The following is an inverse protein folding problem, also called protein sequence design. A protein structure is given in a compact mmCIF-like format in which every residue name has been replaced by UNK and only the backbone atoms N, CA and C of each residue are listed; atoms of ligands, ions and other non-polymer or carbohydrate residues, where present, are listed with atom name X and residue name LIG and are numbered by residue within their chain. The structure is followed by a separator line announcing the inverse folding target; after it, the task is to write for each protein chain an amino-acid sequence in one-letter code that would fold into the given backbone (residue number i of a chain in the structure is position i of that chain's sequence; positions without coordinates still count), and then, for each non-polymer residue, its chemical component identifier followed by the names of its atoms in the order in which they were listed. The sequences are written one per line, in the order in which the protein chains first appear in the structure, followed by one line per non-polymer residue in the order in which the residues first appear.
data_IF_393495462411
#
_entry.id   IF_393495462411
#
_cell.length_a   1.000
_cell.length_b   1.000
_cell.length_c   1.000
_cell.angle_alpha   90.00
_cell.angle_beta   90.00
_cell.angle_gamma   90.00
#
_symmetry.space_group_name_H-M   'P 1'
#
loop_
_entity.id
_entity.type
_entity.pdbx_description
1 polymer ?
#
# COMPACT_ATOMS: atom_id res chain seq x y z
N UNK A 1 42.50 -11.56 62.22
CA UNK A 1 43.38 -12.40 61.50
C UNK A 1 42.08 -13.32 59.90
N UNK A 2 41.21 -13.14 60.89
CA UNK A 2 39.75 -13.75 59.80
C UNK A 2 38.99 -13.06 58.44
N UNK A 3 39.34 -11.17 58.86
CA UNK A 3 38.87 -10.49 57.63
C UNK A 3 39.39 -10.78 56.46
N UNK A 4 40.99 -11.05 56.52
CA UNK A 4 41.76 -10.80 55.38
C UNK A 4 41.36 -12.24 55.01
N UNK A 5 41.08 -13.12 54.96
CA UNK A 5 41.14 -14.25 54.37
C UNK A 5 39.58 -14.61 53.36
N UNK A 6 39.12 -13.88 53.81
CA UNK A 6 37.26 -13.79 53.18
C UNK A 6 37.54 -13.21 51.96
N UNK A 7 38.30 -11.80 51.86
CA UNK A 7 38.20 -10.94 50.82
C UNK A 7 39.23 -12.10 49.61
N UNK A 8 40.10 -12.71 49.88
CA UNK A 8 40.96 -13.72 48.91
C UNK A 8 40.14 -14.59 48.45
N UNK A 9 39.23 -15.54 49.31
CA UNK A 9 38.27 -16.68 48.51
C UNK A 9 37.10 -15.77 47.59
N UNK A 10 36.50 -14.71 47.93
CA UNK A 10 35.92 -13.85 47.38
C UNK A 10 35.96 -13.29 46.15
N UNK A 11 37.27 -13.00 46.09
CA UNK A 11 38.03 -12.47 44.64
C UNK A 11 38.45 -13.83 43.40
N UNK A 12 38.42 -15.09 43.94
CA UNK A 12 39.34 -16.40 43.63
C UNK A 12 38.11 -16.59 42.81
N UNK A 13 36.94 -16.71 43.28
CA UNK A 13 35.47 -17.28 43.06
C UNK A 13 35.00 -15.91 41.98
N UNK A 14 35.06 -15.06 41.81
CA UNK A 14 35.16 -13.77 40.70
C UNK A 14 35.03 -13.89 39.67
N UNK A 15 36.56 -14.51 39.91
CA UNK A 15 37.72 -14.62 38.69
C UNK A 15 37.51 -15.90 37.92
N UNK A 16 36.93 -16.93 38.63
CA UNK A 16 36.49 -18.13 38.47
C UNK A 16 35.14 -18.08 37.15
N UNK A 17 34.78 -17.24 37.83
CA UNK A 17 32.95 -17.18 37.15
C UNK A 17 33.42 -16.55 35.80
N UNK A 18 34.27 -15.13 36.13
CA UNK A 18 34.10 -14.17 34.52
C UNK A 18 35.44 -14.86 33.56
N UNK A 19 36.48 -16.16 34.24
CA UNK A 19 37.12 -16.22 33.21
C UNK A 19 36.06 -17.81 32.56
N UNK A 20 35.23 -18.54 33.14
CA UNK A 20 34.05 -19.48 32.75
C UNK A 20 32.92 -18.59 31.30
N UNK A 21 32.69 -17.48 31.88
CA UNK A 21 31.45 -16.74 31.59
C UNK A 21 32.17 -16.11 29.87
N UNK A 22 33.33 -15.89 30.06
CA UNK A 22 34.28 -15.82 28.91
C UNK A 22 34.59 -16.36 27.41
N UNK A 23 34.84 -17.71 28.19
CA UNK A 23 35.20 -18.93 27.15
C UNK A 23 33.98 -19.48 27.01
N UNK A 24 33.41 -20.00 26.97
CA UNK A 24 31.27 -19.68 26.57
C UNK A 24 31.45 -19.68 25.75
N UNK A 25 31.44 -17.97 25.28
CA UNK A 25 30.66 -17.12 24.38
C UNK A 25 31.51 -17.41 22.64
N UNK A 26 33.07 -17.88 22.90
CA UNK A 26 33.68 -17.82 21.57
C UNK A 26 33.37 -18.97 20.88
N UNK A 27 32.74 -20.20 20.91
CA UNK A 27 32.79 -21.13 20.43
C UNK A 27 31.18 -21.86 19.61
N UNK A 28 30.27 -20.57 19.66
CA UNK A 28 29.65 -20.90 19.47
C UNK A 28 29.70 -20.43 17.69
N UNK A 29 30.34 -21.22 17.16
CA UNK A 29 30.17 -21.13 15.61
C UNK A 29 28.77 -21.34 15.26
N UNK A 30 28.15 -20.42 14.97
CA UNK A 30 26.86 -20.03 14.53
C UNK A 30 27.03 -21.13 13.14
N UNK A 31 26.38 -22.06 12.46
CA UNK A 31 26.25 -22.64 11.26
C UNK A 31 25.19 -21.20 10.79
N UNK A 32 26.70 -20.82 9.99
CA UNK A 32 25.71 -19.83 9.15
C UNK A 32 25.16 -20.27 7.86
N UNK A 33 23.57 -21.10 8.16
CA UNK A 33 22.76 -21.51 7.64
C UNK A 33 22.17 -20.19 6.68
N UNK A 34 22.73 -20.87 5.21
CA UNK A 34 22.31 -19.77 4.13
C UNK A 34 21.31 -19.24 4.51
N UNK A 35 21.13 -18.10 4.05
CA UNK A 35 19.47 -17.41 3.91
C UNK A 35 19.11 -18.25 3.43
N UNK A 36 17.63 -18.44 3.34
CA UNK A 36 16.80 -19.44 2.25
C UNK A 36 16.82 -18.03 0.90
N UNK A 37 17.27 -19.08 0.06
CA UNK A 37 17.39 -18.28 -1.38
C UNK A 37 16.22 -18.11 -1.85
N UNK A 38 15.82 -17.00 -1.84
CA UNK A 38 14.19 -16.28 -2.38
C UNK A 38 13.86 -17.15 -3.22
N UNK A 39 12.87 -17.31 -3.93
CA UNK A 39 12.11 -18.19 -5.01
C UNK A 39 12.54 -17.21 -6.25
N UNK A 40 12.84 -17.28 -7.23
CA UNK A 40 13.25 -16.21 -8.55
C UNK A 40 11.61 -15.44 -8.62
N UNK A 41 12.11 -14.43 -8.61
CA UNK A 41 10.54 -13.83 -9.23
C UNK A 41 10.16 -14.08 -10.55
N UNK A 42 8.81 -14.02 -10.51
CA UNK A 42 8.29 -14.70 -11.73
C UNK A 42 8.10 -13.48 -12.70
N UNK A 43 8.75 -13.01 -13.17
CA UNK A 43 9.06 -11.82 -14.21
C UNK A 43 10.44 -11.72 -14.05
N UNK A 44 11.15 -11.39 -15.17
CA UNK A 44 12.20 -11.25 -15.75
C UNK A 44 12.82 -9.37 -14.94
N UNK A 45 13.73 -8.96 -14.21
CA UNK A 45 14.15 -7.85 -14.06
C UNK A 45 14.06 -6.51 -15.16
N UNK A 46 13.52 -5.96 -15.38
CA UNK A 46 12.90 -4.68 -16.57
C UNK A 46 13.90 -3.26 -16.78
N UNK A 47 14.50 -2.86 -17.68
CA UNK A 47 15.20 -1.25 -17.93
C UNK A 47 14.13 -0.54 -17.37
N UNK A 48 14.50 0.54 -17.38
CA UNK A 48 13.50 1.91 -17.34
C UNK A 48 12.79 2.24 -18.74
N UNK A 49 13.59 2.39 -19.55
CA UNK A 49 12.86 2.68 -20.82
C UNK A 49 12.08 1.17 -21.43
N UNK A 50 12.15 0.66 -20.76
CA UNK A 50 11.33 -0.66 -21.37
C UNK A 50 9.80 -0.64 -20.73
N UNK A 51 8.85 -0.06 -21.44
CA UNK A 51 7.65 0.06 -20.97
C UNK A 51 6.72 -0.75 -21.04
N UNK A 52 6.75 -1.62 -22.05
CA UNK A 52 6.58 -3.11 -22.37
C UNK A 52 6.55 -4.18 -20.82
N UNK A 53 8.09 -4.31 -20.95
CA UNK A 53 8.47 -5.07 -19.24
C UNK A 53 7.84 -4.37 -18.79
N UNK A 54 8.03 -3.23 -18.25
CA UNK A 54 7.50 -3.08 -16.61
C UNK A 54 5.78 -3.31 -16.65
N UNK A 55 5.37 -2.67 -17.90
CA UNK A 55 3.60 -3.42 -18.00
C UNK A 55 3.67 -4.81 -17.56
N UNK A 56 4.39 -5.70 -17.68
CA UNK A 56 4.29 -7.10 -17.33
C UNK A 56 4.97 -7.02 -16.05
N UNK A 57 6.25 -6.23 -15.73
CA UNK A 57 6.18 -6.92 -14.28
C UNK A 57 4.86 -6.21 -13.63
N UNK A 58 4.51 -4.91 -13.72
CA UNK A 58 3.54 -4.32 -12.72
C UNK A 58 2.35 -5.63 -12.55
N UNK A 59 1.80 -6.31 -13.99
CA UNK A 59 0.27 -7.21 -13.67
C UNK A 59 0.58 -8.33 -12.67
N UNK A 60 2.00 -8.48 -12.96
CA UNK A 60 2.52 -9.57 -12.02
C UNK A 60 2.63 -9.33 -10.55
N UNK A 61 3.13 -8.27 -9.91
CA UNK A 61 3.33 -7.40 -9.05
C UNK A 61 1.80 -7.42 -8.48
N UNK A 62 0.77 -6.96 -9.08
CA UNK A 62 -0.81 -7.21 -8.80
C UNK A 62 -1.17 -8.98 -8.17
N UNK A 63 -0.58 -9.26 -9.47
CA UNK A 63 -1.01 -10.74 -8.56
C UNK A 63 -0.31 -11.97 -7.15
N UNK A 64 0.99 -10.74 -7.01
CA UNK A 64 1.77 -11.10 -6.28
C UNK A 64 1.32 -10.44 -4.92
N UNK A 65 0.55 -9.21 -4.81
CA UNK A 65 -0.33 -8.43 -4.00
C UNK A 65 -1.71 -9.65 -3.56
N UNK A 66 -2.41 -9.88 -4.44
CA UNK A 66 -3.44 -10.61 -4.06
C UNK A 66 -3.34 -12.31 -3.42
N UNK A 67 -2.06 -12.71 -3.78
CA UNK A 67 -1.41 -13.85 -2.87
C UNK A 67 -0.67 -13.51 -1.67
N UNK A 68 -0.73 -12.37 -1.34
CA UNK A 68 -0.02 -12.01 0.08
C UNK A 68 1.20 -12.03 -0.19
N UNK A 69 1.87 -12.09 -1.16
CA UNK A 69 3.77 -12.52 -1.02
C UNK A 69 4.07 -11.34 -0.65
N UNK A 70 5.26 -11.76 0.67
CA UNK A 70 5.90 -11.55 1.39
C UNK A 70 5.10 -10.70 2.48
N UNK A 71 4.04 -11.24 2.65
CA UNK A 71 2.88 -9.97 3.43
C UNK A 71 2.34 -8.89 3.13
N UNK A 72 2.12 -8.99 1.67
CA UNK A 72 1.44 -8.09 0.84
C UNK A 72 -0.11 -7.73 1.50
N UNK A 73 -0.52 -6.60 1.38
CA UNK A 73 -1.61 -6.62 1.66
C UNK A 73 -2.75 -6.54 0.31
N UNK A 74 -4.22 -7.40 -0.32
CA UNK A 74 -4.51 -7.54 -1.22
C UNK A 74 -5.00 -6.42 -1.30
N UNK A 75 -5.46 -6.17 -2.54
CA UNK A 75 -5.89 -4.63 -3.51
C UNK A 75 -6.89 -5.44 -4.65
N UNK A 76 -7.28 -6.65 -5.01
CA UNK A 76 -8.28 -6.88 -5.64
C UNK A 76 -9.27 -8.36 -5.12
N UNK A 77 -9.90 -8.36 -4.31
CA UNK A 77 -10.89 -6.97 -3.57
C UNK A 77 -9.77 -6.49 -2.72
N UNK A 78 -9.83 -5.15 -2.23
CA UNK A 78 -9.61 -4.69 -1.74
C UNK A 78 -10.87 -4.21 -0.77
N UNK A 79 -10.47 -4.26 0.85
CA UNK A 79 -11.50 -3.94 1.32
C UNK A 79 -11.69 -2.60 2.45
N UNK A 80 -11.99 -1.12 2.28
CA UNK A 80 -12.24 -0.56 2.76
C UNK A 80 -12.76 -0.30 4.08
N UNK A 81 -12.53 -0.12 5.24
CA UNK A 81 -13.64 0.05 6.17
C UNK A 81 -14.65 1.56 6.68
N UNK A 82 -14.42 2.53 5.67
CA UNK A 82 -14.91 4.10 5.33
C UNK A 82 -14.13 4.71 4.62
N UNK A 83 -14.97 5.90 4.14
CA UNK A 83 -14.63 6.65 3.34
C UNK A 83 -15.44 7.70 3.62
N UNK A 84 -15.07 9.29 4.17
CA UNK A 84 -16.16 10.22 4.24
C UNK A 84 -15.74 11.35 3.58
N UNK A 85 -16.56 12.18 3.01
CA UNK A 85 -16.78 13.08 2.24
C UNK A 85 -17.59 14.64 2.42
N UNK A 86 -17.51 15.55 2.82
CA UNK A 86 -17.66 16.61 3.49
C UNK A 86 -18.07 17.39 2.40
N UNK A 87 -19.69 18.27 2.27
CA UNK A 87 -19.67 19.20 1.75
C UNK A 87 -20.17 20.16 2.23
N UNK A 88 -19.31 21.04 3.16
CA UNK A 88 -19.57 22.07 3.57
C UNK A 88 -20.20 23.08 3.43
N UNK A 89 -20.12 23.87 2.04
CA UNK A 89 -21.29 24.73 1.57
C UNK A 89 -22.49 24.51 1.40
N UNK A 90 -23.23 22.81 1.51
CA UNK A 90 -24.40 22.43 1.04
C UNK A 90 -24.58 21.51 2.82
N UNK A 91 -24.02 21.78 3.60
CA UNK A 91 -24.29 21.44 5.00
C UNK A 91 -24.47 19.91 4.83
N UNK A 92 -23.69 19.37 3.78
CA UNK A 92 -24.07 17.55 4.05
C UNK A 92 -23.12 16.69 4.39
N UNK A 93 -22.88 15.71 4.59
CA UNK A 93 -21.88 14.96 4.23
C UNK A 93 -22.09 13.42 3.79
N UNK A 94 -21.39 12.64 3.42
CA UNK A 94 -21.60 11.17 3.23
C UNK A 94 -20.31 10.31 3.60
N UNK A 95 -20.92 9.42 4.25
CA UNK A 95 -19.91 8.21 4.79
C UNK A 95 -20.02 6.92 3.76
N UNK A 96 -19.69 6.42 3.41
CA UNK A 96 -19.31 4.90 2.45
C UNK A 96 -18.54 4.50 3.00
N UNK A 97 -19.40 3.17 3.78
CA UNK A 97 -19.05 1.98 4.52
C UNK A 97 -19.18 0.94 3.87
N UNK A 98 -18.06 -0.17 4.53
CA UNK A 98 -17.77 -1.46 4.19
C UNK A 98 -17.59 -1.67 2.37
N UNK A 99 -16.80 -0.73 2.04
CA UNK A 99 -16.40 -1.00 0.71
C UNK A 99 -15.50 -1.79 0.05
N UNK A 100 -15.90 -2.34 -1.05
CA UNK A 100 -15.44 -3.76 -1.51
C UNK A 100 -15.18 -3.11 -2.77
N UNK A 101 -14.22 -3.14 -3.31
CA UNK A 101 -13.30 -2.41 -4.54
C UNK A 101 -12.56 -3.68 -5.56
N UNK A 102 -13.02 -4.05 -6.56
CA UNK A 102 -12.13 -4.71 -7.65
C UNK A 102 -12.02 -4.08 -8.64
N UNK A 103 -11.03 -4.83 -9.45
CA UNK A 103 -10.61 -4.82 -10.95
C UNK A 103 -9.02 -3.89 -10.88
N UNK A 104 -8.43 -3.67 -9.71
CA UNK A 104 -7.23 -3.22 -9.64
C UNK A 104 -6.51 -3.72 -9.96
N UNK A 105 -6.30 -5.19 -10.38
CA UNK A 105 -5.94 -6.21 -10.84
C UNK A 105 -5.31 -6.09 -12.01
N UNK A 106 -6.51 -5.20 -13.07
CA UNK A 106 -6.19 -4.48 -14.68
C UNK A 106 -5.64 -3.21 -14.95
N UNK A 107 -5.08 -2.74 -13.66
CA UNK A 107 -4.58 -1.87 -13.95
C UNK A 107 -3.20 -1.40 -14.68
N UNK A 108 -3.26 -0.47 -15.93
CA UNK A 108 -2.18 -0.21 -16.58
C UNK A 108 -1.17 0.69 -16.67
N UNK A 109 -0.21 0.62 -16.11
CA UNK A 109 0.88 1.63 -16.32
C UNK A 109 0.49 2.48 -17.99
N UNK A 110 0.61 3.57 -17.54
CA UNK A 110 0.70 4.33 -18.76
C UNK A 110 1.86 5.46 -18.85
N UNK A 111 2.67 5.44 -17.67
CA UNK A 111 3.65 6.44 -18.50
C UNK A 111 4.28 6.44 -16.42
N UNK A 112 5.77 5.95 -16.98
CA UNK A 112 7.14 6.14 -16.02
C UNK A 112 7.65 7.47 -16.47
N UNK A 113 8.05 8.10 -15.11
CA UNK A 113 9.07 9.06 -14.92
C UNK A 113 10.27 9.03 -14.05
N UNK A 114 11.58 9.07 -14.52
CA UNK A 114 12.62 8.64 -13.77
C UNK A 114 13.46 9.59 -13.91
N UNK A 115 13.69 10.47 -12.61
CA UNK A 115 14.87 11.25 -12.26
C UNK A 115 15.55 10.13 -11.34
N UNK A 116 16.96 9.98 -11.80
CA UNK A 116 17.98 9.44 -10.68
C UNK A 116 19.02 10.52 -10.36
N UNK A 117 19.00 11.61 -10.59
CA UNK A 117 19.60 12.66 -9.97
C UNK A 117 18.88 13.45 -8.10
N UNK A 118 17.83 12.92 -8.69
CA UNK A 118 17.03 13.91 -7.37
C UNK A 118 16.41 12.54 -6.52
N UNK A 119 16.29 11.54 -6.90
CA UNK A 119 15.56 10.51 -6.24
C UNK A 119 14.34 10.53 -6.15
N UNK A 120 13.69 10.81 -7.14
CA UNK A 120 12.25 11.21 -7.35
C UNK A 120 11.76 10.49 -8.54
N UNK A 121 10.47 9.55 -8.00
CA UNK A 121 10.00 8.63 -9.35
C UNK A 121 8.73 9.12 -9.62
N UNK A 122 8.14 9.28 -10.58
CA UNK A 122 6.70 9.11 -10.87
C UNK A 122 6.08 8.35 -11.83
N UNK A 123 5.03 7.66 -11.69
CA UNK A 123 4.38 6.45 -12.30
C UNK A 123 2.71 6.48 -12.63
N UNK A 124 2.04 6.84 -13.91
CA UNK A 124 0.62 7.66 -14.04
C UNK A 124 0.13 6.09 -14.44
N UNK A 125 -0.95 5.86 -14.00
CA UNK A 125 -2.01 4.30 -13.95
C UNK A 125 -2.92 4.80 -14.77
N UNK A 126 -3.94 3.65 -15.00
CA UNK A 126 -4.85 3.67 -15.11
C UNK A 126 -5.97 2.61 -15.39
N UNK A 127 -6.98 3.16 -14.75
CA UNK A 127 -7.30 1.88 -14.03
C UNK A 127 -9.26 2.03 -14.18
N UNK A 128 -9.56 0.49 -13.87
CA UNK A 128 -11.47 0.45 -14.21
C UNK A 128 -11.68 -0.27 -13.01
N UNK A 129 -12.37 0.43 -12.52
CA UNK A 129 -12.83 0.00 -10.82
C UNK A 129 -13.95 -0.49 -10.85
N UNK A 130 -14.88 -0.90 -9.93
CA UNK A 130 -16.09 -1.55 -9.62
C UNK A 130 -16.20 -0.99 -8.01
N UNK A 131 -16.92 -0.27 -7.48
CA UNK A 131 -16.79 -0.20 -6.02
C UNK A 131 -18.12 -0.48 -5.65
N UNK A 132 -18.35 -1.32 -4.69
CA UNK A 132 -19.77 -1.44 -3.56
C UNK A 132 -19.50 -0.90 -2.39
N UNK A 133 -20.99 -0.52 -1.50
CA UNK A 133 -20.64 -0.11 -0.50
C UNK A 133 -21.82 0.18 0.05
N UNK A 134 -21.99 0.63 1.26
CA UNK A 134 -23.13 1.07 2.09
C UNK A 134 -22.87 2.20 2.02
N UNK A 135 -24.14 3.39 1.51
CA UNK A 135 -23.80 4.92 1.38
C UNK A 135 -24.89 5.40 2.49
N UNK A 136 -24.56 6.18 3.54
CA UNK A 136 -24.90 6.83 4.51
C UNK A 136 -24.87 8.46 4.04
N UNK A 137 -26.32 9.30 3.65
CA UNK A 137 -26.04 10.63 3.37
C UNK A 137 -26.76 11.49 4.48
N UNK A 138 -25.94 12.41 5.17
CA UNK A 138 -26.82 13.03 6.19
C UNK A 138 -26.68 14.53 5.75
N UNK A 139 -27.78 15.15 6.27
CA UNK A 139 -27.81 16.35 6.03
C UNK A 139 -28.30 17.09 7.58
N UNK A 140 -27.65 18.52 7.39
CA UNK A 140 -27.47 19.44 8.37
C UNK A 140 -29.34 19.77 9.09
N UNK A 141 -28.62 19.74 10.44
CA UNK A 141 -31.09 19.59 10.99
C UNK A 141 -31.35 18.55 10.53
N UNK A 142 -31.01 17.31 9.83
CA UNK A 142 -31.80 16.21 9.88
C UNK A 142 -31.39 14.93 10.81
N UNK A 143 -32.06 14.81 11.97
CA UNK A 143 -31.50 14.11 12.77
C UNK A 143 -31.62 12.24 12.57
N UNK A 144 -31.99 12.06 11.09
CA UNK A 144 -32.61 10.80 10.43
C UNK A 144 -31.38 10.94 9.39
N UNK A 145 -30.07 9.87 9.06
CA UNK A 145 -29.61 9.93 7.96
C UNK A 145 -30.61 8.89 6.76
N UNK A 146 -30.66 9.09 5.40
CA UNK A 146 -30.56 8.20 4.33
C UNK A 146 -29.45 7.33 4.27
N UNK A 147 -29.98 6.05 3.73
CA UNK A 147 -29.03 4.68 3.90
C UNK A 147 -29.42 4.38 2.76
N UNK A 148 -28.29 3.90 2.03
CA UNK A 148 -28.25 2.51 0.55
C UNK A 148 -27.16 2.16 0.38
N UNK A 149 -27.44 1.19 -0.27
CA UNK A 149 -26.24 0.36 -0.91
C UNK A 149 -25.92 0.48 -2.42
N UNK A 150 -24.59 1.40 -2.46
CA UNK A 150 -24.26 1.60 -4.13
C UNK A 150 -23.17 1.00 -4.59
N UNK A 151 -23.51 1.08 -6.13
CA UNK A 151 -22.78 0.51 -6.29
C UNK A 151 -22.04 1.44 -7.74
N UNK A 152 -20.95 1.62 -7.68
CA UNK A 152 -19.76 2.50 -8.63
C UNK A 152 -19.42 1.88 -9.32
N UNK A 153 -19.38 2.22 -11.04
CA UNK A 153 -18.07 2.19 -12.46
C UNK A 153 -17.81 3.04 -12.52
N UNK A 154 -16.21 3.17 -12.10
CA UNK A 154 -15.25 3.87 -12.33
C UNK A 154 -14.60 3.64 -13.39
N UNK A 155 -14.71 4.33 -14.41
CA UNK A 155 -13.76 3.97 -15.52
C UNK A 155 -13.07 4.89 -16.29
N UNK A 156 -11.63 4.43 -16.92
CA UNK A 156 -11.10 5.22 -17.31
C UNK A 156 -10.02 6.37 -16.01
N UNK A 157 -9.86 5.62 -14.76
CA UNK A 157 -9.55 6.39 -13.86
C UNK A 157 -7.78 6.56 -13.93
N UNK A 158 -7.31 7.80 -14.16
CA UNK A 158 -6.11 7.94 -13.61
C UNK A 158 -5.87 8.66 -12.43
N UNK A 159 -4.56 8.09 -12.37
CA UNK A 159 -3.43 8.29 -10.80
C UNK A 159 -1.95 8.31 -11.42
N UNK A 160 -1.97 9.70 -10.48
CA UNK A 160 0.00 9.97 -11.34
C UNK A 160 0.02 9.68 -9.14
N UNK A 161 1.24 9.20 -9.41
CA UNK A 161 2.03 9.03 -8.15
C UNK A 161 3.21 9.41 -8.62
N UNK A 162 3.74 10.18 -7.51
CA UNK A 162 5.10 10.79 -7.22
C UNK A 162 5.62 10.10 -5.69
N UNK A 163 7.06 9.78 -5.81
CA UNK A 163 7.66 9.38 -4.19
C UNK A 163 8.91 9.46 -4.64
N UNK A 164 9.68 9.76 -3.65
CA UNK A 164 11.10 9.83 -3.40
C UNK A 164 11.92 8.31 -3.37
N UNK A 165 12.90 8.22 -3.25
CA UNK A 165 13.64 6.79 -3.25
C UNK A 165 15.09 6.92 -2.63
N UNK A 166 15.49 6.54 -1.73
CA UNK A 166 17.28 6.28 -1.36
C UNK A 166 17.78 4.66 -1.69
N UNK A 167 18.76 4.65 -2.06
CA UNK A 167 19.39 3.12 -2.13
C UNK A 167 19.77 3.34 -0.73
N UNK A 168 19.93 2.01 -0.80
CA UNK A 168 20.22 0.85 0.56
C UNK A 168 21.16 -0.28 0.46
N UNK A 169 22.51 -0.08 0.81
CA UNK A 169 23.71 -1.48 0.65
C UNK A 169 22.81 -2.51 2.05
N UNK A 170 22.58 -3.51 1.81
CA UNK A 170 21.68 -4.55 2.91
C UNK A 170 23.59 -5.28 3.14
N UNK A 171 23.15 -6.21 3.99
CA UNK A 171 24.17 -6.91 4.92
C UNK A 171 24.50 -8.37 4.22
N UNK A 172 23.61 -8.76 3.40
CA UNK A 172 24.31 -9.73 2.12
C UNK A 172 24.67 -8.91 1.12
N UNK A 173 25.26 -7.95 1.20
CA UNK A 173 26.33 -6.60 0.02
C UNK A 173 24.98 -6.61 -1.46
N UNK A 174 23.69 -6.95 -1.08
CA UNK A 174 23.03 -6.48 -1.99
C UNK A 174 21.85 -4.71 -2.18
N UNK A 175 21.75 -4.54 -3.27
CA UNK A 175 21.06 -3.09 -3.12
C UNK A 175 19.73 -3.47 -3.11
N UNK A 176 19.28 -2.75 -2.29
CA UNK A 176 17.27 -2.64 -1.72
C UNK A 176 17.30 -1.03 -2.38
N UNK A 177 15.86 -0.49 -2.49
CA UNK A 177 15.46 0.44 -2.25
C UNK A 177 14.48 0.91 -1.16
N UNK A 178 14.38 2.11 -0.67
CA UNK A 178 13.52 2.46 0.59
C UNK A 178 12.91 3.67 -0.21
N UNK A 179 11.69 3.29 -0.32
CA UNK A 179 10.64 4.18 -0.84
C UNK A 179 10.23 5.17 0.00
N UNK A 180 10.06 6.16 -0.32
CA UNK A 180 9.92 7.58 0.88
C UNK A 180 8.28 7.85 0.47
N UNK A 181 7.47 8.98 1.19
CA UNK A 181 6.26 9.49 1.13
C UNK A 181 5.77 9.66 -0.03
N UNK A 182 4.97 9.59 -0.21
CA UNK A 182 3.84 9.35 -2.24
C UNK A 182 2.99 10.88 -2.29
N UNK A 183 2.89 11.06 -3.28
CA UNK A 183 1.97 11.92 -3.48
C UNK A 183 1.14 11.42 -4.45
N UNK A 184 0.02 11.14 -4.15
CA UNK A 184 -1.46 10.25 -5.14
C UNK A 184 -2.50 11.85 -5.63
N UNK A 185 -2.50 11.84 -7.06
CA UNK A 185 -3.25 12.72 -7.58
C UNK A 185 -4.25 11.82 -8.73
N UNK A 186 -5.52 11.95 -8.09
CA UNK A 186 -6.37 10.93 -8.94
C UNK A 186 -7.20 12.14 -9.75
N UNK A 187 -7.72 11.69 -11.12
CA UNK A 187 -8.16 12.28 -11.88
C UNK A 187 -9.73 11.18 -12.46
N UNK A 188 -10.75 11.47 -12.90
CA UNK A 188 -11.58 10.97 -13.26
C UNK A 188 -11.56 11.28 -14.32
N UNK A 189 -11.71 10.78 -15.60
CA UNK A 189 -11.92 11.10 -17.09
C UNK A 189 -13.41 11.22 -17.50
N UNK A 190 -13.98 10.30 -16.71
CA UNK A 190 -15.46 10.34 -16.91
C UNK A 190 -16.03 10.70 -15.80
N UNK A 191 -17.45 11.20 -15.80
CA UNK A 191 -18.36 10.78 -14.35
C UNK A 191 -18.43 9.69 -13.90
N UNK A 192 -19.07 9.21 -12.52
CA UNK A 192 -18.71 7.52 -12.22
C UNK A 192 -20.41 7.28 -12.61
N UNK A 193 -20.38 6.06 -12.98
CA UNK A 193 -22.05 5.23 -13.02
C UNK A 193 -22.15 5.05 -11.83
N UNK A 194 -23.25 5.38 -11.52
CA UNK A 194 -23.77 4.81 -9.45
C UNK A 194 -25.15 4.37 -9.88
N UNK A 195 -25.23 3.20 -8.99
CA UNK A 195 -26.67 2.36 -8.90
C UNK A 195 -26.73 1.97 -7.32
N UNK A 196 -28.02 2.34 -6.76
CA UNK A 196 -28.80 2.33 -5.31
C UNK A 196 -29.91 1.07 -5.28
N UNK A 197 -29.35 0.36 -4.02
CA UNK A 197 -30.71 -0.69 -3.81
C UNK A 197 -30.44 -0.51 -2.43
N UNK A 198 -31.67 -1.07 -1.99
CA UNK A 198 -32.97 -0.87 -3.00
C UNK A 198 -33.57 0.21 -3.75
N UNK A 199 -33.42 -0.06 -5.08
CA UNK A 199 -34.26 0.91 -5.93
C UNK A 199 -35.56 0.92 -5.50
N UNK A 200 -36.20 2.37 -5.78
CA UNK A 200 -37.51 2.69 -5.47
C UNK A 200 -38.07 2.88 -3.79
N UNK A 201 -37.22 3.34 -2.84
CA UNK A 201 -36.76 3.89 -1.38
C UNK A 201 -36.98 5.02 -1.09
N UNK A 202 -37.81 5.56 -0.15
CA UNK A 202 -37.18 6.94 0.01
C UNK A 202 -35.81 6.95 0.22
N UNK A 203 -35.43 6.40 0.55
CA UNK A 203 -33.36 7.38 0.65
C UNK A 203 -33.02 6.82 -0.20
N UNK A 204 -32.66 5.71 -1.44
CA UNK A 204 -32.70 5.89 -2.68
C UNK A 204 -32.85 7.21 -3.42
N UNK A 205 -34.21 7.23 -3.58
CA UNK A 205 -34.51 8.66 -4.26
C UNK A 205 -33.85 9.77 -3.77
N UNK A 206 -33.82 10.04 -2.15
CA UNK A 206 -33.01 11.15 -1.95
C UNK A 206 -31.94 11.12 -2.38
N UNK A 207 -30.87 10.07 -2.24
CA UNK A 207 -29.68 10.28 -2.26
C UNK A 207 -29.20 10.42 -3.77
N UNK A 208 -30.37 9.87 -4.52
CA UNK A 208 -29.94 9.88 -6.54
C UNK A 208 -30.17 11.26 -6.87
N UNK A 209 -31.53 11.75 -6.03
CA UNK A 209 -31.68 13.31 -6.87
C UNK A 209 -30.38 14.34 -5.99
N UNK A 210 -29.78 13.78 -5.06
CA UNK A 210 -28.53 14.70 -4.69
C UNK A 210 -27.31 14.40 -5.48
N UNK A 211 -26.47 13.10 -5.91
CA UNK A 211 -25.75 13.12 -5.92
C UNK A 211 -26.03 12.71 -8.12
N UNK A 212 -27.12 12.47 -8.42
CA UNK A 212 -27.07 13.54 -10.40
C UNK A 212 -27.12 14.98 -10.28
N UNK A 213 -27.54 15.83 -9.25
CA UNK A 213 -27.79 17.35 -8.96
C UNK A 213 -25.84 17.98 -9.28
N UNK A 214 -25.43 16.78 -7.93
CA UNK A 214 -23.80 17.21 -7.74
C UNK A 214 -23.05 16.17 -7.64
N UNK A 215 -22.91 15.91 -9.09
CA UNK A 215 -21.59 15.26 -9.59
C UNK A 215 -20.47 14.97 -9.14
N UNK A 216 -20.17 16.14 -8.50
CA UNK A 216 -18.75 16.38 -7.79
C UNK A 216 -18.93 15.62 -6.67
N UNK A 217 -19.71 15.21 -5.70
CA UNK A 217 -19.71 14.37 -4.80
C UNK A 217 -19.35 12.80 -5.17
N UNK A 218 -19.94 12.28 -6.48
CA UNK A 218 -19.53 11.05 -7.18
C UNK A 218 -17.93 11.31 -7.33
N UNK A 219 -17.52 12.02 -7.85
CA UNK A 219 -15.90 12.54 -8.26
C UNK A 219 -15.06 12.25 -6.95
N UNK A 220 -15.55 12.76 -6.03
CA UNK A 220 -14.65 12.99 -4.37
C UNK A 220 -14.72 11.02 -3.58
N UNK A 221 -15.71 10.66 -3.84
CA UNK A 221 -15.92 9.40 -3.11
C UNK A 221 -15.11 8.45 -4.27
N UNK A 222 -15.68 8.85 -4.93
CA UNK A 222 -14.37 7.58 -6.23
C UNK A 222 -12.69 7.97 -5.95
N UNK A 223 -12.53 9.28 -6.06
CA UNK A 223 -11.13 10.11 -5.64
C UNK A 223 -10.26 9.46 -4.26
N UNK A 224 -11.01 9.37 -3.15
CA UNK A 224 -10.98 8.93 -1.76
C UNK A 224 -10.40 7.35 -2.02
N UNK A 225 -11.34 6.66 -2.86
CA UNK A 225 -11.35 5.22 -2.80
C UNK A 225 -10.59 4.85 -3.50
N UNK A 226 -9.95 5.60 -4.84
CA UNK A 226 -9.17 5.40 -5.76
C UNK A 226 -7.61 5.83 -4.90
N UNK A 227 -7.61 6.97 -4.18
CA UNK A 227 -6.38 7.29 -3.50
C UNK A 227 -6.19 6.06 -2.93
N UNK A 228 -6.96 5.90 -1.41
CA UNK A 228 -7.01 4.52 -0.50
C UNK A 228 -6.18 3.35 -1.23
N UNK A 229 -6.73 2.86 -2.51
CA UNK A 229 -6.40 1.60 -2.94
C UNK A 229 -4.92 1.76 -3.49
N UNK A 230 -4.25 3.36 -3.92
CA UNK A 230 -3.53 3.43 -4.93
C UNK A 230 -1.88 3.77 -3.40
N UNK A 231 -3.06 4.31 -2.12
CA UNK A 231 -1.70 4.10 -0.88
C UNK A 231 -1.11 2.56 -0.79
N UNK A 232 -2.44 1.67 -0.46
CA UNK A 232 -1.95 0.49 -0.21
C UNK A 232 -0.88 -0.64 -1.48
N UNK A 233 -1.10 0.08 -3.03
CA UNK A 233 -0.49 -0.44 -3.67
C UNK A 233 0.71 0.20 -3.60
N UNK A 234 1.12 1.23 -2.97
CA UNK A 234 2.69 2.32 -2.85
C UNK A 234 2.92 1.09 -1.28
N UNK A 235 2.57 1.23 -0.37
CA UNK A 235 2.86 0.12 0.38
C UNK A 235 3.70 -0.98 0.34
N UNK A 236 2.63 -1.79 -0.25
CA UNK A 236 3.05 -3.13 -0.76
C UNK A 236 4.42 -3.09 -2.08
N UNK A 237 4.42 -1.77 -2.65
CA UNK A 237 5.69 -1.80 -3.19
C UNK A 237 6.54 -1.32 -2.44
N UNK A 238 6.50 -0.45 -1.45
CA UNK A 238 7.34 -0.65 0.06
C UNK A 238 8.04 -1.77 0.45
N UNK A 239 7.01 -2.16 0.77
CA UNK A 239 7.16 -3.93 1.06
C UNK A 239 8.01 -4.41 0.66
N UNK A 240 7.73 -4.70 -0.57
CA UNK A 240 8.68 -5.25 -1.70
C UNK A 240 10.41 -4.74 -1.85
N UNK A 241 10.06 -3.51 -2.37
CA UNK A 241 11.38 -3.08 -2.67
C UNK A 241 12.37 -3.44 -1.37
N UNK A 242 11.99 -3.19 0.05
CA UNK A 242 12.63 -3.10 1.08
C UNK A 242 13.27 -4.95 1.21
N UNK A 243 12.60 -5.82 1.00
CA UNK A 243 12.72 -7.40 1.07
C UNK A 243 13.34 -7.83 -0.34
N UNK A 244 13.46 -7.10 -1.47
CA UNK A 244 14.01 -8.11 -2.58
C UNK A 244 15.30 -6.94 -3.29
N UNK A 245 16.16 -7.29 -3.27
CA UNK A 245 17.23 -6.66 -4.29
C UNK A 245 17.25 -6.27 -5.60
N UNK A 246 17.10 -5.07 -5.57
CA UNK A 246 16.88 -3.99 -6.65
C UNK A 246 17.02 -5.12 -8.26
N UNK A 247 18.54 -5.76 -7.92
CA UNK A 247 18.81 -6.50 -9.31
C UNK A 247 17.99 -7.75 -10.16
N UNK A 248 17.03 -8.10 -9.18
CA UNK A 248 16.68 -8.85 -9.48
C UNK A 248 14.61 -8.62 -10.13
N UNK A 249 15.10 -7.27 -10.31
CA UNK A 249 13.13 -6.33 -10.65
C UNK A 249 13.72 -5.43 -11.63
N UNK A 250 15.12 -4.88 -11.46
CA UNK A 250 15.30 -3.55 -12.26
C UNK A 250 16.94 -3.62 -12.62
N UNK A 251 16.89 -3.05 -14.05
CA UNK A 251 18.68 -3.60 -14.36
C UNK A 251 18.76 -1.50 -14.70
N UNK A 252 19.72 -1.47 -14.29
CA UNK A 252 20.62 -0.28 -14.11
C UNK A 252 20.90 -0.22 -15.42
N UNK A 253 20.32 0.94 -16.52
CA UNK A 253 21.23 0.72 -17.55
C UNK A 253 22.41 1.73 -17.52
#
# INVERSE_FOLDING_TARGET
MLLKCLRGVVALTIYSCCVHFCVGQFLTFRNYEPAPTQPPLPFPPCRADNLQCLRRGLRTFFFLMDSRHLGMTPVDPMILNSVTVSVPDDQMSFLLRKVNVTGARWTKLLERRFNLQNGKNGVVFKSDLHVVGELTMMLSGRADPFVSYITMELSDVETNITYSWTGQRGYDNEDYLLIGQERIAVRNSRTPLFYLQPSGTEDAYMIEQVLTAKSAVLDYLSNEVTVALMHTVVDNFRLFANQIPVKNYYLYS
#
